data_IF_725169467399
#
_entry.id   IF_725169467399
#
_cell.length_a   1.000
_cell.length_b   1.000
_cell.length_c   1.000
_cell.angle_alpha   90.00
_cell.angle_beta   90.00
_cell.angle_gamma   90.00
#
_symmetry.space_group_name_H-M   'P 1'
#
loop_
_entity.id
_entity.type
_entity.pdbx_description
1 polymer ?
#
# COMPACT_ATOMS: atom_id res chain seq x y z
N UNK A 1 19.68 4.54 -11.82
CA UNK A 1 18.10 4.27 -11.48
C UNK A 1 17.17 3.08 -11.41
N UNK A 2 17.60 2.35 -12.03
CA UNK A 2 16.78 1.06 -12.64
C UNK A 2 17.19 -0.04 -10.65
N UNK A 3 18.22 0.10 -10.56
CA UNK A 3 18.09 -0.67 -9.03
C UNK A 3 17.75 0.43 -8.12
N UNK A 4 17.17 1.66 -7.82
CA UNK A 4 16.36 2.27 -6.70
C UNK A 4 15.30 1.96 -6.95
N UNK A 5 14.29 1.80 -8.01
CA UNK A 5 13.15 1.15 -8.36
C UNK A 5 12.93 0.14 -7.94
N UNK A 6 13.80 -0.56 -8.31
CA UNK A 6 13.84 -2.42 -7.77
C UNK A 6 13.87 -2.49 -6.10
N UNK A 7 14.78 -1.41 -5.80
CA UNK A 7 14.20 -1.12 -4.40
C UNK A 7 13.17 -0.99 -3.85
N UNK A 8 12.46 0.24 -3.90
CA UNK A 8 11.25 0.56 -3.91
C UNK A 8 9.94 -0.12 -3.81
N UNK A 9 10.34 -0.91 -5.58
CA UNK A 9 9.33 -1.85 -5.11
C UNK A 9 9.19 -2.86 -4.77
N UNK A 10 10.45 -4.06 -4.23
CA UNK A 10 10.70 -4.71 -3.17
C UNK A 10 10.55 -4.36 -1.67
N UNK A 11 10.31 -3.13 -1.60
CA UNK A 11 9.83 -2.76 0.01
C UNK A 11 8.27 -2.30 -0.39
N UNK A 12 7.76 -2.28 -1.44
CA UNK A 12 6.19 -2.34 -0.86
C UNK A 12 5.76 -3.69 -1.12
N UNK A 13 6.75 -4.67 -1.93
CA UNK A 13 6.06 -6.17 -1.61
C UNK A 13 5.85 -6.41 -0.45
N UNK A 14 6.83 -6.56 0.89
CA UNK A 14 6.45 -6.64 1.65
C UNK A 14 5.20 -6.42 2.85
N UNK A 15 4.95 -5.40 2.97
CA UNK A 15 3.34 -4.87 3.13
C UNK A 15 2.13 -4.87 2.33
N UNK A 16 2.14 -5.55 0.93
CA UNK A 16 1.42 -5.45 0.11
C UNK A 16 1.30 -7.50 0.52
N UNK A 17 2.49 -8.11 0.97
CA UNK A 17 1.89 -9.58 0.95
C UNK A 17 1.52 -9.98 2.26
N UNK A 18 1.52 -9.34 3.35
CA UNK A 18 0.76 -9.44 4.32
C UNK A 18 -0.20 -9.76 4.67
N UNK A 19 -0.88 -8.64 3.80
CA UNK A 19 -2.72 -9.13 3.97
C UNK A 19 -2.87 -9.67 2.78
N UNK A 20 -2.14 -10.49 2.15
CA UNK A 20 -2.68 -11.00 0.91
C UNK A 20 -2.13 -12.26 1.17
N UNK A 21 -1.43 -13.08 2.05
CA UNK A 21 -0.83 -14.11 2.68
C UNK A 21 -2.20 -14.51 3.80
N UNK A 22 -2.93 -13.88 4.73
CA UNK A 22 -4.28 -13.79 5.21
C UNK A 22 -4.41 -15.23 5.20
N UNK A 23 -4.70 -16.50 5.79
CA UNK A 23 -5.42 -17.58 5.17
C UNK A 23 -6.94 -17.05 5.56
N UNK A 24 -7.61 -16.45 6.54
CA UNK A 24 -9.35 -16.26 7.10
C UNK A 24 -9.70 -14.73 7.22
N UNK A 25 -10.33 -14.79 6.79
CA UNK A 25 -11.15 -13.29 6.80
C UNK A 25 -10.96 -12.54 8.65
N UNK A 26 -11.28 -13.19 9.49
CA UNK A 26 -10.77 -12.89 10.51
C UNK A 26 -8.89 -12.57 10.70
N UNK A 27 -8.56 -13.81 10.50
CA UNK A 27 -7.21 -13.00 10.21
C UNK A 27 -6.61 -11.67 9.42
N UNK A 28 -6.89 -11.29 8.20
CA UNK A 28 -7.19 -10.62 7.55
C UNK A 28 -7.97 -9.17 8.05
N UNK A 29 -9.03 -8.76 8.75
CA UNK A 29 -9.63 -8.02 9.36
C UNK A 29 -8.57 -7.44 10.72
N UNK A 30 -8.23 -8.67 11.57
CA UNK A 30 -7.35 -8.15 12.40
C UNK A 30 -6.12 -7.72 12.07
N UNK A 31 -5.59 -8.08 11.16
CA UNK A 31 -4.27 -7.46 10.27
C UNK A 31 -4.71 -5.89 9.88
N UNK A 32 -5.44 -5.95 9.18
CA UNK A 32 -5.96 -4.76 8.91
C UNK A 32 -6.14 -3.36 9.72
N UNK A 33 -6.80 -4.00 10.94
CA UNK A 33 -7.47 -2.91 12.18
C UNK A 33 -6.22 -2.57 12.36
N UNK A 34 -4.95 -3.92 12.71
CA UNK A 34 -3.86 -3.40 14.06
C UNK A 34 -2.91 -2.37 12.71
N UNK A 35 -2.36 -2.95 11.68
CA UNK A 35 -1.42 -2.50 10.47
C UNK A 35 -2.42 -0.76 10.13
N UNK A 36 -3.42 -1.16 9.72
CA UNK A 36 -4.30 -0.08 9.17
C UNK A 36 -4.37 1.27 10.44
N UNK A 37 -4.45 0.61 11.75
CA UNK A 37 -4.26 1.53 13.10
C UNK A 37 -3.34 2.14 13.30
N UNK A 38 -2.04 1.31 13.16
CA UNK A 38 -0.75 1.79 12.92
C UNK A 38 -0.22 3.02 11.92
N UNK A 39 -0.66 2.67 10.63
CA UNK A 39 -0.42 3.54 9.76
C UNK A 39 -1.25 5.18 9.83
N UNK A 40 -2.54 5.16 10.47
CA UNK A 40 -3.44 5.68 10.30
C UNK A 40 -3.00 6.70 11.22
N UNK A 41 -2.31 6.45 12.83
CA UNK A 41 -1.46 7.39 13.39
C UNK A 41 -0.73 8.10 12.93
N UNK A 42 0.45 7.13 11.73
CA UNK A 42 1.43 7.74 11.60
C UNK A 42 1.47 8.85 10.73
N UNK A 43 0.20 8.81 9.74
CA UNK A 43 -0.32 9.92 8.78
C UNK A 43 -0.80 11.40 9.95
N UNK A 44 -1.68 10.54 10.89
CA UNK A 44 -2.13 12.10 11.76
C UNK A 44 -1.03 12.85 12.33
N UNK A 45 -0.24 12.17 12.84
CA UNK A 45 0.88 12.78 13.51
C UNK A 45 1.79 13.31 12.56
N UNK A 46 2.34 13.13 11.07
CA UNK A 46 2.56 13.86 10.38
C UNK A 46 1.54 15.53 9.83
N UNK A 47 0.39 14.65 9.80
CA UNK A 47 -0.33 15.80 9.66
C UNK A 47 -0.40 17.23 10.69
N UNK A 48 -0.64 16.43 11.81
CA UNK A 48 -0.30 17.39 13.01
C UNK A 48 1.16 18.55 13.02
N UNK A 49 2.26 17.65 12.66
CA UNK A 49 3.21 18.16 12.58
C UNK A 49 3.14 19.76 11.66
N UNK A 50 2.64 18.92 10.06
CA UNK A 50 2.84 19.79 8.69
C UNK A 50 1.80 20.67 8.97
N UNK A 51 0.92 21.29 9.91
CA UNK A 51 0.05 22.21 10.30
C UNK A 51 0.51 23.61 10.88
N UNK A 52 1.73 22.80 11.48
CA UNK A 52 2.07 24.20 11.93
C UNK A 52 3.21 25.13 11.35
N UNK A 53 2.50 26.15 11.58
CA UNK A 53 3.48 27.41 11.09
C UNK A 53 4.93 27.48 11.22
N UNK A 54 5.80 26.84 12.32
CA UNK A 54 6.91 26.93 11.97
C UNK A 54 7.47 25.82 11.61
N UNK A 55 7.11 24.74 10.93
CA UNK A 55 7.21 23.63 10.29
C UNK A 55 7.91 23.81 8.58
N UNK A 56 8.98 23.43 8.76
CA UNK A 56 10.07 23.76 7.54
C UNK A 56 10.72 21.92 6.94
N UNK A 57 9.81 21.84 5.96
CA UNK A 57 10.25 20.65 5.31
C UNK A 57 11.34 20.86 4.58
N UNK A 58 12.65 19.70 4.77
CA UNK A 58 14.20 20.22 4.09
C UNK A 58 14.01 18.35 3.03
N UNK A 59 14.76 18.49 2.54
CA UNK A 59 14.38 17.01 1.54
C UNK A 59 14.75 15.88 2.01
N UNK A 60 15.23 15.60 3.87
CA UNK A 60 14.76 14.46 4.30
C UNK A 60 13.61 13.98 5.06
N UNK A 61 12.41 15.21 4.92
CA UNK A 61 11.20 15.19 5.41
C UNK A 61 10.41 14.40 3.77
N UNK A 62 10.74 14.97 2.60
CA UNK A 62 10.61 14.31 1.72
C UNK A 62 10.36 12.97 1.64
N UNK A 63 12.22 12.54 1.79
CA UNK A 63 12.33 11.05 1.88
C UNK A 63 11.57 10.22 3.01
N UNK A 64 11.53 10.73 4.07
CA UNK A 64 10.99 10.31 5.39
C UNK A 64 9.25 9.83 5.03
N UNK A 65 8.51 10.90 3.86
CA UNK A 65 7.29 10.71 3.78
C UNK A 65 7.15 9.54 2.67
N UNK A 66 8.03 9.86 1.91
CA UNK A 66 8.38 8.44 0.95
C UNK A 66 7.97 7.03 0.99
N UNK A 67 8.55 6.57 2.14
CA UNK A 67 8.92 5.42 2.84
C UNK A 67 7.70 5.15 3.46
N UNK A 68 6.95 5.61 4.36
CA UNK A 68 5.32 5.52 5.17
C UNK A 68 4.51 5.25 3.72
N UNK A 69 4.50 6.13 2.75
CA UNK A 69 3.73 6.34 1.83
C UNK A 69 3.80 5.14 1.02
N UNK A 70 4.72 4.35 0.10
CA UNK A 70 5.02 3.11 -0.16
C UNK A 70 4.66 2.09 0.35
N UNK A 71 4.73 2.24 2.04
CA UNK A 71 4.26 1.31 2.96
C UNK A 71 2.76 0.99 2.72
N UNK A 72 1.98 2.40 3.07
CA UNK A 72 0.45 2.60 2.94
C UNK A 72 0.12 2.04 1.50
N UNK A 73 0.50 2.35 0.35
CA UNK A 73 0.18 2.08 -0.87
C UNK A 73 0.17 0.34 -0.71
N UNK A 74 1.04 -0.47 -0.92
CA UNK A 74 1.34 -1.75 -0.65
C UNK A 74 0.52 -2.36 -0.17
N UNK A 75 0.70 -1.79 1.31
CA UNK A 75 -0.84 -2.10 2.27
C UNK A 75 -2.06 -2.26 2.19
N UNK A 76 -2.47 -1.08 1.56
CA UNK A 76 -3.88 -0.95 0.83
C UNK A 76 -4.39 -2.03 -0.03
N UNK A 77 -3.64 -1.47 -0.89
CA UNK A 77 -3.52 -2.13 -1.71
C UNK A 77 -3.71 -4.06 -1.93
N UNK A 78 -2.61 -4.37 -1.17
CA UNK A 78 -2.93 -6.10 -0.59
C UNK A 78 -3.92 -6.26 0.25
N UNK A 79 -4.99 -5.56 0.88
CA UNK A 79 -5.86 -5.27 1.49
C UNK A 79 -6.99 -5.19 0.36
N UNK A 80 -7.11 -4.21 -0.59
CA UNK A 80 -8.46 -4.31 -1.13
C UNK A 80 -8.04 -5.60 -1.99
N UNK A 81 -7.16 -6.18 -2.20
CA UNK A 81 -7.04 -7.60 -3.17
C UNK A 81 -7.20 -8.84 -2.75
N UNK A 82 -6.87 -8.82 -0.96
CA UNK A 82 -7.59 -10.10 -0.25
C UNK A 82 -8.79 -9.72 0.01
N UNK A 83 -9.58 -8.63 0.39
CA UNK A 83 -11.31 -8.34 0.58
C UNK A 83 -11.88 -9.16 -0.87
N UNK A 84 -11.41 -8.28 -1.80
CA UNK A 84 -12.36 -8.55 -3.19
C UNK A 84 -12.02 -10.50 -3.49
N UNK A 85 -10.82 -10.94 -3.12
CA UNK A 85 -10.27 -12.49 -3.34
C UNK A 85 -11.52 -13.24 -2.51
N UNK A 86 -11.26 -12.88 -1.24
CA UNK A 86 -12.28 -13.78 -0.12
C UNK A 86 -13.76 -13.50 -0.19
N UNK A 87 -14.08 -12.26 -0.71
CA UNK A 87 -15.71 -12.01 -1.47
C UNK A 87 -16.06 -12.81 -2.33
N UNK A 88 -14.70 -13.48 -3.74
CA UNK A 88 -14.89 -14.15 -4.92
C UNK A 88 -14.93 -15.59 -4.51
N UNK A 89 -14.16 -15.85 -3.34
CA UNK A 89 -13.74 -17.45 -3.36
C UNK A 89 -14.94 -17.96 -2.61
N UNK A 90 -15.75 -16.98 -1.35
CA UNK A 90 -17.01 -16.93 -1.04
C UNK A 90 -18.04 -17.19 -2.09
N UNK A 91 -18.17 -16.55 -3.54
CA UNK A 91 -18.68 -17.10 -4.56
C UNK A 91 -18.47 -18.00 -5.58
N UNK A 92 -17.39 -19.35 -5.20
CA UNK A 92 -17.15 -20.44 -6.21
C UNK A 92 -15.93 -20.15 -6.36
N UNK A 93 -15.42 -19.31 -6.89
CA UNK A 93 -14.02 -18.99 -7.33
C UNK A 93 -12.90 -20.03 -6.95
N UNK A 94 -12.64 -20.56 -8.30
CA UNK A 94 -10.93 -21.31 -8.00
C UNK A 94 -9.97 -21.06 -7.25
N UNK A 95 -9.50 -21.64 -6.71
CA UNK A 95 -8.22 -20.66 -5.86
C UNK A 95 -7.15 -20.87 -6.94
N UNK A 96 -7.02 -21.43 -8.09
CA UNK A 96 -5.89 -20.74 -9.20
C UNK A 96 -6.02 -19.43 -9.62
N UNK A 97 -7.63 -19.16 -9.96
CA UNK A 97 -8.15 -17.51 -9.85
C UNK A 97 -7.36 -16.48 -8.68
N UNK A 98 -7.84 -16.87 -7.45
CA UNK A 98 -7.40 -16.21 -6.56
C UNK A 98 -6.60 -15.96 -6.48
N UNK A 99 -5.01 -16.70 -7.15
CA UNK A 99 -3.59 -16.75 -6.92
C UNK A 99 -3.39 -15.69 -7.92
N UNK A 100 -3.96 -15.68 -9.03
CA UNK A 100 -3.31 -15.16 -10.30
C UNK A 100 -3.66 -13.49 -10.08
N UNK A 101 -5.27 -13.57 -9.33
CA UNK A 101 -5.83 -11.67 -8.97
C UNK A 101 -4.53 -11.45 -7.66
N UNK A 102 -4.04 -12.36 -7.34
CA UNK A 102 -3.30 -11.58 -5.99
C UNK A 102 -1.78 -11.38 -6.47
N UNK A 103 -1.16 -12.20 -7.58
CA UNK A 103 0.22 -11.41 -8.19
C UNK A 103 -0.29 -10.29 -9.15
N UNK A 104 -1.48 -10.55 -9.84
CA UNK A 104 -1.88 -9.33 -11.05
C UNK A 104 -1.66 -8.31 -10.48
N UNK A 105 -2.57 -7.98 -8.81
CA UNK A 105 -2.73 -6.85 -8.20
C UNK A 105 -1.52 -6.58 -7.59
N UNK A 106 -1.10 -7.26 -7.54
CA UNK A 106 0.69 -5.86 -7.28
C UNK A 106 0.82 -5.20 -8.42
N UNK A 107 0.84 -5.11 -9.34
CA UNK A 107 1.07 -4.59 -10.52
C UNK A 107 0.73 -3.07 -10.29
N UNK A 108 -0.46 -3.19 -9.48
CA UNK A 108 -1.16 -1.53 -9.25
C UNK A 108 -0.63 -1.15 -8.33
N UNK A 109 0.60 -1.49 -7.33
CA UNK A 109 1.38 -0.43 -6.23
C UNK A 109 2.49 0.13 -7.17
N UNK A 110 2.98 -0.26 -8.68
CA UNK A 110 3.94 0.53 -8.95
C UNK A 110 3.29 2.10 -9.81
N UNK A 111 1.49 1.06 -10.88
CA UNK A 111 1.13 2.30 -10.82
C UNK A 111 1.04 3.25 -10.33
N UNK A 112 -0.43 3.17 -9.22
CA UNK A 112 0.00 4.38 -8.20
C UNK A 112 1.05 5.18 -7.76
N UNK A 113 2.61 4.92 -8.14
CA UNK A 113 3.55 5.66 -7.88
C UNK A 113 3.87 6.57 -9.61
N UNK A 114 3.55 5.71 -10.17
CA UNK A 114 3.73 6.24 -11.60
C UNK A 114 2.50 7.31 -12.42
N UNK A 115 1.09 6.76 -11.85
CA UNK A 115 0.17 8.17 -12.59
C UNK A 115 0.46 9.45 -12.09
N UNK A 116 0.79 9.72 -10.52
CA UNK A 116 0.38 11.37 -10.54
C UNK A 116 1.64 11.91 -11.18
N UNK A 117 2.67 11.54 -11.61
CA UNK A 117 3.98 11.96 -12.55
C UNK A 117 3.50 12.66 -13.33
N UNK A 118 2.24 12.12 -14.17
CA UNK A 118 1.82 12.44 -15.63
C UNK A 118 0.92 13.44 -15.07
N UNK A 119 0.11 13.81 -13.56
CA UNK A 119 -0.65 14.98 -14.13
C UNK A 119 -0.01 16.31 -14.73
N UNK A 120 0.97 16.84 -14.26
CA UNK A 120 1.64 17.76 -15.40
C UNK A 120 0.98 17.77 -16.67
N UNK A 121 0.91 16.52 -17.12
CA UNK A 121 0.57 16.45 -18.83
C UNK A 121 -0.50 16.19 -18.95
N UNK A 122 -1.46 15.96 -17.69
CA UNK A 122 -3.32 16.26 -18.49
C UNK A 122 -3.67 17.51 -18.84
N UNK A 123 -4.26 17.44 -20.36
CA UNK A 123 -4.94 18.51 -20.47
C UNK A 123 -6.07 19.48 -19.39
#
# INVERSE_FOLDING_TARGET
MTNFILFLIALALVPYAIPVLMPSWRWWLGVTCVFGSLLAALWMQHWIVSSRPDHHDGAGGAIGLAFPAIVTVGFATGVAIRGSTLLLAARGLALRRVIVISVLGFAIVPACFYVPSWWPAWP
#
